data_IF_486691817037
#
_entry.id   IF_486691817037
#
_cell.length_a   1.000
_cell.length_b   1.000
_cell.length_c   1.000
_cell.angle_alpha   90.00
_cell.angle_beta   90.00
_cell.angle_gamma   90.00
#
_symmetry.space_group_name_H-M   'P 1'
#
loop_
_entity.id
_entity.type
_entity.pdbx_description
1 polymer ?
#
# COMPACT_ATOMS: atom_id res chain seq x y z
N UNK A 1 18.37 55.03 75.73
CA UNK A 1 20.03 55.32 75.34
C UNK A 1 20.62 55.21 73.72
N UNK A 2 20.84 56.43 73.38
CA UNK A 2 21.36 56.84 71.97
C UNK A 2 22.35 55.54 71.17
N UNK A 3 21.91 55.64 69.89
CA UNK A 3 22.60 55.29 69.36
C UNK A 3 23.04 56.13 68.06
N UNK A 4 24.13 56.18 68.06
CA UNK A 4 24.90 57.37 66.98
C UNK A 4 24.71 57.26 65.47
N UNK A 5 24.44 58.51 65.04
CA UNK A 5 24.54 58.12 63.28
C UNK A 5 25.59 58.74 62.99
N UNK A 6 26.19 57.31 61.61
CA UNK A 6 27.26 57.35 61.25
C UNK A 6 27.21 57.72 59.70
N UNK A 7 27.55 59.33 59.84
CA UNK A 7 27.64 59.62 58.23
C UNK A 7 29.15 59.27 57.41
N UNK A 8 28.62 58.31 56.71
CA UNK A 8 29.56 57.89 55.85
C UNK A 8 30.01 58.72 54.44
N UNK A 9 31.08 59.52 54.68
CA UNK A 9 31.39 60.36 53.37
C UNK A 9 31.53 59.40 52.27
N UNK A 10 31.14 59.29 50.86
CA UNK A 10 31.60 58.79 50.33
C UNK A 10 32.36 59.87 49.19
N UNK A 11 33.71 59.39 48.78
CA UNK A 11 34.09 60.60 47.74
C UNK A 11 33.87 60.78 46.28
N UNK A 12 33.63 61.66 45.63
CA UNK A 12 33.48 61.56 44.21
C UNK A 12 34.66 60.99 43.22
N UNK A 13 34.10 59.24 42.78
CA UNK A 13 35.19 58.95 42.05
C UNK A 13 34.62 59.68 40.25
N UNK A 14 36.02 60.35 40.21
CA UNK A 14 36.33 61.08 39.06
C UNK A 14 35.74 59.81 37.83
N UNK A 15 34.70 60.01 36.72
CA UNK A 15 34.27 59.50 35.72
C UNK A 15 35.05 59.76 35.02
N UNK A 16 35.53 59.13 34.26
CA UNK A 16 35.86 59.70 32.58
C UNK A 16 35.25 58.57 31.58
N UNK A 17 34.63 59.90 31.44
CA UNK A 17 33.48 59.97 30.73
C UNK A 17 34.18 60.01 29.16
N UNK A 18 34.70 58.60 28.61
CA UNK A 18 34.84 58.02 27.33
C UNK A 18 33.63 58.76 26.14
N UNK A 19 33.10 59.22 25.79
CA UNK A 19 32.13 59.89 25.13
C UNK A 19 32.24 58.93 23.70
N UNK A 20 31.76 57.47 23.70
CA UNK A 20 31.52 56.67 22.70
C UNK A 20 30.50 57.06 22.42
N UNK A 21 30.26 58.55 21.68
CA UNK A 21 29.16 59.15 20.91
C UNK A 21 28.96 58.21 19.17
N UNK A 22 27.94 57.83 19.58
CA UNK A 22 27.02 57.88 17.66
C UNK A 22 26.80 56.53 17.49
N UNK A 23 26.33 55.14 18.02
CA UNK A 23 25.48 54.20 17.79
C UNK A 23 24.41 54.32 18.47
N UNK A 24 23.04 54.71 18.08
CA UNK A 24 21.95 54.43 18.69
C UNK A 24 21.58 53.15 19.21
N UNK A 25 21.42 53.03 20.37
CA UNK A 25 21.49 51.80 20.76
C UNK A 25 20.28 51.31 20.69
N UNK A 26 18.67 51.63 20.20
CA UNK A 26 17.81 51.46 19.73
C UNK A 26 17.95 51.26 18.30
N UNK A 27 18.08 51.00 17.50
CA UNK A 27 18.33 49.98 16.00
C UNK A 27 18.64 48.59 16.15
N UNK A 28 19.14 48.03 16.76
CA UNK A 28 19.59 46.71 16.88
C UNK A 28 18.74 45.78 17.02
N UNK A 29 17.54 46.61 17.87
CA UNK A 29 16.60 44.89 18.33
C UNK A 29 15.09 44.71 17.32
N UNK A 30 15.00 45.98 17.15
CA UNK A 30 13.76 46.17 15.75
C UNK A 30 13.55 45.56 14.42
N UNK A 31 15.36 46.11 14.22
CA UNK A 31 15.81 45.18 12.83
C UNK A 31 15.79 43.16 12.93
N UNK A 32 16.41 43.06 14.04
CA UNK A 32 16.33 41.13 14.33
C UNK A 32 14.80 40.63 14.57
N UNK A 33 13.53 41.36 15.00
CA UNK A 33 12.41 40.91 15.01
C UNK A 33 11.66 41.17 13.56
N UNK A 34 11.78 41.90 12.47
CA UNK A 34 11.96 41.44 11.19
C UNK A 34 13.03 40.97 10.36
N UNK A 35 13.66 40.14 11.03
CA UNK A 35 14.40 39.11 10.22
C UNK A 35 14.09 37.86 10.66
N UNK A 36 13.63 37.59 11.44
CA UNK A 36 13.15 36.56 11.76
C UNK A 36 11.67 36.20 11.52
N UNK A 37 11.18 37.32 11.09
CA UNK A 37 9.58 37.08 11.02
C UNK A 37 9.94 37.02 9.42
N UNK A 38 10.53 37.36 8.33
CA UNK A 38 10.93 37.34 7.09
C UNK A 38 11.02 36.00 6.56
N UNK A 39 12.63 35.38 7.24
CA UNK A 39 12.98 34.00 7.31
C UNK A 39 11.86 33.15 7.64
N UNK A 40 10.67 33.07 8.58
CA UNK A 40 9.88 32.50 9.02
C UNK A 40 8.60 32.23 7.24
N UNK A 41 8.47 33.53 6.47
CA UNK A 41 7.51 33.63 5.76
C UNK A 41 8.53 32.83 4.49
N UNK A 42 9.25 33.04 4.26
CA UNK A 42 9.98 32.62 3.04
C UNK A 42 10.39 31.16 3.35
N UNK A 43 10.56 30.68 4.70
CA UNK A 43 10.68 29.26 5.15
C UNK A 43 9.30 28.78 4.51
N UNK A 44 7.93 29.35 5.13
CA UNK A 44 6.86 28.43 4.85
C UNK A 44 6.41 28.91 3.16
N UNK A 45 6.89 30.02 2.91
CA UNK A 45 6.16 30.13 1.56
C UNK A 45 6.70 28.84 0.22
N UNK A 46 7.82 28.64 0.89
CA UNK A 46 9.32 27.67 0.36
C UNK A 46 8.52 26.43 0.11
N UNK A 47 7.40 25.88 1.70
CA UNK A 47 6.81 24.46 2.17
C UNK A 47 5.69 24.72 0.88
N UNK A 48 5.03 25.71 0.68
CA UNK A 48 3.98 26.09 -0.19
C UNK A 48 4.44 25.14 -1.48
N UNK A 49 4.90 25.65 -2.29
CA UNK A 49 5.80 25.70 -3.30
C UNK A 49 5.96 24.47 -3.67
N UNK A 50 6.88 23.71 -3.08
CA UNK A 50 7.63 22.34 -2.78
C UNK A 50 6.27 21.80 -2.95
N UNK A 51 5.46 21.85 -1.95
CA UNK A 51 3.78 20.79 -1.90
C UNK A 51 2.82 20.83 -3.27
N UNK A 52 3.22 22.14 -3.71
CA UNK A 52 2.20 22.46 -5.42
C UNK A 52 3.27 21.39 -6.10
N UNK A 53 4.19 21.35 -5.96
CA UNK A 53 4.91 21.09 -7.22
C UNK A 53 4.51 19.49 -7.32
N UNK A 54 4.70 18.73 -5.73
CA UNK A 54 4.17 17.11 -5.05
C UNK A 54 2.67 17.05 -5.63
N UNK A 55 1.78 18.06 -5.18
CA UNK A 55 0.30 17.79 -6.27
C UNK A 55 0.18 17.32 -7.26
N UNK A 56 0.99 18.30 -8.42
CA UNK A 56 1.33 18.17 -9.67
C UNK A 56 1.80 17.24 -10.63
N UNK A 57 3.13 16.50 -9.65
CA UNK A 57 3.92 15.04 -10.47
C UNK A 57 2.61 14.26 -10.08
N UNK A 58 2.09 14.28 -9.05
CA UNK A 58 0.96 13.51 -8.19
C UNK A 58 -0.21 13.35 -9.64
N UNK A 59 -0.37 14.21 -9.95
CA UNK A 59 -1.30 14.44 -11.21
C UNK A 59 -0.92 13.86 -12.45
N UNK A 60 0.33 14.53 -12.95
CA UNK A 60 0.82 13.66 -14.29
C UNK A 60 1.51 12.35 -13.97
N UNK A 61 1.90 11.71 -13.08
CA UNK A 61 1.64 10.28 -12.56
C UNK A 61 0.27 9.48 -13.25
N UNK A 62 -0.25 10.09 -12.53
CA UNK A 62 -1.92 9.40 -12.70
C UNK A 62 -2.26 9.79 -14.17
N UNK A 63 -2.09 10.76 -14.26
CA UNK A 63 -2.65 10.87 -16.12
C UNK A 63 -2.07 10.53 -16.98
N UNK A 64 -0.53 9.67 -16.68
CA UNK A 64 0.38 9.23 -17.68
C UNK A 64 0.04 7.72 -17.42
N UNK A 65 -0.25 7.23 -16.19
CA UNK A 65 -0.63 6.19 -15.77
C UNK A 65 -1.47 4.72 -16.88
N UNK A 66 -2.45 5.36 -17.46
CA UNK A 66 -3.49 5.17 -17.95
C UNK A 66 -4.68 4.56 -17.19
N UNK A 67 -5.64 4.15 -17.97
CA UNK A 67 -6.58 3.82 -17.23
C UNK A 67 -7.05 2.55 -16.13
N UNK A 68 -7.10 2.30 -14.76
CA UNK A 68 -6.80 1.43 -13.92
C UNK A 68 -5.91 0.83 -13.55
N UNK A 69 -4.40 1.54 -13.95
CA UNK A 69 -3.23 1.26 -13.41
C UNK A 69 -2.66 1.91 -12.28
N UNK A 70 -3.29 2.84 -11.94
CA UNK A 70 -3.51 3.53 -10.86
C UNK A 70 -4.12 3.13 -9.49
N UNK A 71 -3.46 2.65 -8.57
CA UNK A 71 -3.88 1.85 -7.40
C UNK A 71 -5.26 2.97 -6.40
N UNK A 72 -6.55 2.60 -6.53
CA UNK A 72 -7.97 2.90 -6.24
C UNK A 72 -7.42 3.02 -4.36
N UNK A 73 -8.16 3.96 -3.66
CA UNK A 73 -8.29 3.94 -2.38
C UNK A 73 -8.74 2.50 -1.56
N UNK A 74 -9.41 1.82 -2.34
CA UNK A 74 -9.89 0.30 -1.59
C UNK A 74 -9.09 -0.82 -2.15
N UNK A 75 -8.27 0.03 -2.57
CA UNK A 75 -7.06 -1.46 -3.35
C UNK A 75 -5.79 -1.43 -2.05
N UNK A 76 -5.85 -0.23 -1.47
CA UNK A 76 -4.61 0.28 -0.19
C UNK A 76 -4.80 0.79 1.20
N UNK A 77 -6.26 -0.08 1.28
CA UNK A 77 -7.36 0.26 2.52
C UNK A 77 -6.91 1.45 3.23
N UNK A 78 -6.78 2.35 2.51
CA UNK A 78 -6.91 3.89 2.75
C UNK A 78 -8.45 4.50 3.43
N UNK A 79 -8.75 4.59 4.83
CA UNK A 79 -9.56 5.00 5.19
C UNK A 79 -10.21 6.62 5.18
N UNK A 80 -11.21 6.63 4.23
CA UNK A 80 -12.07 7.87 3.91
C UNK A 80 -12.43 8.56 5.09
N UNK A 81 -12.97 7.40 6.00
CA UNK A 81 -13.66 8.42 7.00
C UNK A 81 -12.38 9.10 8.53
N UNK A 82 -11.10 8.07 8.30
CA UNK A 82 -10.31 8.97 9.11
C UNK A 82 -9.75 10.35 8.87
N UNK A 83 -9.50 10.13 7.04
CA UNK A 83 -8.37 11.54 6.74
C UNK A 83 -10.06 12.27 6.48
N UNK A 84 -11.21 11.86 6.39
CA UNK A 84 -12.25 13.12 6.52
C UNK A 84 -11.93 13.60 7.79
N UNK A 85 -12.15 12.69 8.94
CA UNK A 85 -12.09 13.39 10.31
C UNK A 85 -10.90 14.27 10.64
N UNK A 86 -9.53 14.21 10.09
CA UNK A 86 -8.96 14.96 9.94
C UNK A 86 -8.84 15.72 9.74
N UNK A 87 -9.45 16.05 8.39
CA UNK A 87 -9.28 17.09 7.40
C UNK A 87 -10.81 18.09 8.48
N UNK A 88 -11.37 17.92 8.87
CA UNK A 88 -12.34 18.76 9.79
C UNK A 88 -12.03 18.93 10.87
N UNK A 89 -10.82 18.42 11.97
CA UNK A 89 -10.68 18.76 13.03
C UNK A 89 -9.26 20.21 12.16
N UNK A 90 -9.09 19.91 11.27
CA UNK A 90 -7.91 21.07 11.00
C UNK A 90 -8.82 22.33 10.28
N UNK A 91 -10.18 22.46 9.81
CA UNK A 91 -10.91 22.94 9.15
C UNK A 91 -11.55 24.00 10.75
N UNK A 92 -12.22 23.20 11.45
CA UNK A 92 -12.54 23.83 12.92
C UNK A 92 -11.11 24.29 13.46
N UNK A 93 -10.38 23.67 13.63
CA UNK A 93 -8.72 24.21 14.05
C UNK A 93 -8.65 25.96 13.75
N UNK A 94 -8.39 26.10 12.44
CA UNK A 94 -8.46 27.08 11.77
C UNK A 94 -9.77 28.11 11.65
N UNK A 95 -11.10 27.56 12.17
CA UNK A 95 -11.74 28.97 12.47
C UNK A 95 -11.65 29.02 13.98
N UNK A 96 -11.44 28.17 15.10
CA UNK A 96 -10.93 28.58 16.34
C UNK A 96 -9.87 29.65 16.67
N UNK A 97 -8.80 29.62 15.66
CA UNK A 97 -7.38 30.00 15.31
C UNK A 97 -8.12 31.64 14.86
N UNK A 98 -8.74 31.63 14.16
CA UNK A 98 -9.56 33.14 13.43
C UNK A 98 -9.77 33.60 14.82
N UNK A 99 -10.90 32.87 15.84
CA UNK A 99 -11.87 33.34 16.70
C UNK A 99 -10.68 33.86 17.42
N UNK A 100 -9.65 33.46 18.15
CA UNK A 100 -8.96 33.52 19.19
C UNK A 100 -8.05 34.97 18.87
N UNK A 101 -7.40 35.14 17.71
CA UNK A 101 -7.15 36.25 17.16
C UNK A 101 -8.42 37.55 17.34
N UNK A 102 -9.26 37.51 16.68
CA UNK A 102 -10.09 38.21 16.75
C UNK A 102 -10.44 38.34 18.32
N UNK A 103 -10.53 37.71 19.22
CA UNK A 103 -10.21 38.22 20.88
C UNK A 103 -9.69 39.06 21.52
N UNK A 104 -8.47 38.63 20.53
CA UNK A 104 -6.86 39.04 21.29
C UNK A 104 -6.79 40.53 21.03
N UNK A 105 -7.07 40.76 19.32
CA UNK A 105 -7.47 42.36 19.01
C UNK A 105 -8.50 42.93 19.81
N UNK A 106 -9.23 42.39 20.15
CA UNK A 106 -10.57 43.32 21.13
C UNK A 106 -9.53 43.04 22.73
N UNK A 107 -8.40 43.63 22.97
CA UNK A 107 -7.53 43.09 24.21
C UNK A 107 -7.57 42.40 25.10
N UNK A 108 -8.64 41.28 25.14
CA UNK A 108 -8.86 40.11 26.00
C UNK A 108 -7.45 38.82 25.22
N UNK A 109 -6.47 39.16 26.23
CA UNK A 109 -5.71 37.93 25.64
C UNK A 109 -6.06 36.53 26.30
N UNK A 110 -5.93 36.44 27.77
CA UNK A 110 -6.65 35.26 28.49
C UNK A 110 -7.44 33.92 27.40
N UNK A 111 -8.51 35.08 27.13
CA UNK A 111 -9.67 34.00 26.86
C UNK A 111 -9.39 33.93 25.01
N UNK A 112 -8.44 34.33 24.22
CA UNK A 112 -7.82 34.57 22.90
C UNK A 112 -6.94 33.31 22.91
N UNK A 113 -5.66 33.30 24.22
CA UNK A 113 -4.79 32.07 24.50
C UNK A 113 -5.91 31.02 24.24
N UNK A 114 -7.01 30.96 25.33
CA UNK A 114 -7.70 29.30 25.65
C UNK A 114 -8.15 28.86 24.21
N UNK A 115 -8.57 29.80 23.20
CA UNK A 115 -8.93 29.50 21.98
C UNK A 115 -7.82 28.71 20.81
N UNK A 116 -6.47 29.78 21.05
CA UNK A 116 -5.56 28.85 20.40
C UNK A 116 -5.29 27.97 21.16
N UNK A 117 -5.00 27.55 22.42
CA UNK A 117 -4.85 26.33 22.88
C UNK A 117 -5.53 24.91 22.57
N UNK A 118 -6.95 25.52 22.41
CA UNK A 118 -8.55 24.41 21.17
C UNK A 118 -7.91 24.07 20.44
N UNK A 119 -7.26 25.49 19.54
CA UNK A 119 -6.85 25.15 17.89
C UNK A 119 -5.60 24.12 18.25
N UNK A 120 -4.88 24.30 18.82
CA UNK A 120 -3.75 23.33 18.91
C UNK A 120 -3.95 22.08 19.39
N UNK A 121 -5.00 21.81 20.31
CA UNK A 121 -5.04 20.29 20.57
C UNK A 121 -5.73 20.19 19.54
N UNK A 122 -6.35 20.45 18.80
CA UNK A 122 -7.60 19.89 17.01
C UNK A 122 -6.26 19.24 16.79
N UNK A 123 -5.62 20.68 16.11
CA UNK A 123 -4.09 19.91 15.28
C UNK A 123 -3.26 18.92 15.45
N UNK A 124 -2.87 18.32 16.86
CA UNK A 124 -2.60 17.90 17.26
C UNK A 124 -3.34 16.34 17.08
N UNK A 125 -4.53 16.61 17.74
CA UNK A 125 -5.65 15.23 17.39
C UNK A 125 -5.60 15.00 15.90
N UNK A 126 -5.70 15.81 14.98
CA UNK A 126 -5.60 15.17 13.32
C UNK A 126 -4.38 14.80 13.28
N UNK A 127 -2.99 15.75 13.53
CA UNK A 127 -1.83 14.95 13.58
C UNK A 127 -1.94 13.78 13.79
N UNK A 128 -2.35 13.40 15.04
CA UNK A 128 -2.26 11.55 15.51
C UNK A 128 -3.39 10.76 15.03
N UNK A 129 -4.92 11.08 14.15
CA UNK A 129 -5.14 11.06 13.04
C UNK A 129 -4.56 10.50 11.86
N UNK A 130 -3.36 10.50 11.37
CA UNK A 130 -2.36 10.88 10.19
C UNK A 130 -1.08 10.09 10.83
N UNK A 131 -1.08 10.27 11.91
CA UNK A 131 0.10 9.09 12.54
C UNK A 131 -0.97 7.58 12.47
N UNK A 132 -1.96 7.45 13.04
CA UNK A 132 -2.52 6.26 13.02
C UNK A 132 -3.10 5.57 11.83
N UNK A 133 -3.55 6.75 10.25
CA UNK A 133 -3.82 6.14 8.82
C UNK A 133 -2.55 5.81 9.27
N UNK A 134 -1.21 6.26 9.03
CA UNK A 134 0.54 5.76 8.27
C UNK A 134 0.65 4.25 8.87
N UNK A 135 0.49 3.90 10.39
CA UNK A 135 0.63 3.08 10.72
C UNK A 135 -0.19 1.76 10.06
N UNK A 136 -1.32 1.85 9.93
CA UNK A 136 -2.19 1.01 9.66
C UNK A 136 -1.61 0.60 7.73
N UNK A 137 -1.20 2.13 7.07
CA UNK A 137 -0.27 2.01 6.02
C UNK A 137 1.08 0.56 5.87
N UNK A 138 1.86 1.39 7.27
CA UNK A 138 2.64 0.60 7.35
C UNK A 138 2.49 -0.61 7.90
N UNK A 139 1.66 -1.27 8.34
CA UNK A 139 1.31 -2.60 8.23
C UNK A 139 0.70 -3.30 7.42
N UNK A 140 0.25 -2.88 6.78
CA UNK A 140 -0.43 -3.57 5.13
C UNK A 140 0.96 -3.48 4.15
N UNK A 141 2.03 -3.02 4.46
CA UNK A 141 3.33 -3.00 3.91
C UNK A 141 3.46 -1.68 2.84
N UNK A 142 3.33 -0.80 2.91
CA UNK A 142 3.50 0.25 2.66
C UNK A 142 3.97 1.52 3.55
N UNK A 143 5.48 1.31 3.46
CA UNK A 143 6.05 2.37 3.98
C UNK A 143 7.24 3.54 3.38
N UNK A 144 7.17 4.30 4.23
CA UNK A 144 8.25 5.55 3.99
C UNK A 144 9.70 5.02 3.49
N UNK A 145 9.90 4.19 3.66
CA UNK A 145 11.47 3.08 3.23
C UNK A 145 11.39 2.46 2.05
N UNK A 146 9.88 2.70 1.15
CA UNK A 146 9.88 1.74 0.34
C UNK A 146 8.10 1.12 0.27
N UNK A 147 7.95 0.44 -0.62
CA UNK A 147 6.80 -0.07 -0.11
C UNK A 147 7.62 -1.59 -0.08
N UNK A 148 7.27 -2.41 1.09
CA UNK A 148 7.91 -3.62 1.42
C UNK A 148 7.46 -4.68 0.29
N UNK A 149 7.79 -5.83 0.75
CA UNK A 149 7.92 -7.11 -0.57
C UNK A 149 6.53 -7.70 -0.37
N UNK A 150 5.29 -6.81 -0.71
CA UNK A 150 4.27 -6.51 -0.38
C UNK A 150 3.16 -6.06 -1.93
N UNK A 151 3.95 -5.24 -2.59
CA UNK A 151 3.61 -4.31 -3.39
C UNK A 151 4.96 -4.38 -4.84
N UNK A 152 4.45 -4.91 -5.61
CA UNK A 152 5.06 -4.96 -7.41
C UNK A 152 4.31 -4.16 -7.93
N UNK A 153 5.22 -3.46 -9.16
CA UNK A 153 4.77 -2.39 -9.89
C UNK A 153 4.49 -3.58 -10.76
N UNK A 154 4.82 -4.87 -11.77
CA UNK A 154 4.89 -5.80 -12.33
C UNK A 154 4.24 -7.45 -11.88
N UNK A 155 2.96 -8.05 -12.67
CA UNK A 155 3.36 -9.34 -11.90
C UNK A 155 3.94 -10.25 -12.49
N UNK A 156 5.12 -10.13 -12.52
CA UNK A 156 6.87 -10.83 -13.04
C UNK A 156 7.21 -12.46 -12.48
N UNK A 157 8.23 -12.83 -12.47
CA UNK A 157 8.54 -13.98 -11.67
C UNK A 157 8.90 -13.31 -10.23
N UNK A 158 9.64 -11.97 -10.50
CA UNK A 158 9.70 -11.72 -9.00
C UNK A 158 8.28 -11.64 -8.12
N UNK A 159 7.52 -11.62 -8.74
CA UNK A 159 5.96 -11.28 -7.84
C UNK A 159 5.76 -12.47 -7.25
N UNK A 160 5.28 -13.26 -8.55
CA UNK A 160 5.22 -15.24 -8.06
C UNK A 160 6.29 -15.94 -7.26
N UNK A 161 7.61 -15.46 -7.33
CA UNK A 161 8.40 -16.03 -6.25
C UNK A 161 7.45 -15.33 -4.57
N UNK A 162 7.54 -14.04 -4.92
CA UNK A 162 6.98 -13.68 -3.51
C UNK A 162 5.57 -14.34 -2.96
N UNK A 163 4.66 -14.54 -3.72
CA UNK A 163 3.55 -14.96 -3.43
C UNK A 163 3.59 -16.57 -3.02
N UNK A 164 4.32 -17.26 -3.72
CA UNK A 164 5.08 -18.63 -2.87
C UNK A 164 5.49 -18.44 -1.71
N UNK A 165 6.53 -17.76 -1.96
CA UNK A 165 7.07 -17.43 -0.07
C UNK A 165 6.43 -17.10 1.02
N UNK A 166 5.32 -16.56 0.15
CA UNK A 166 4.33 -15.52 1.64
C UNK A 166 3.52 -16.85 2.19
N UNK A 167 2.79 -17.53 0.90
CA UNK A 167 2.26 -18.49 1.12
C UNK A 167 2.87 -19.80 2.09
N UNK A 168 3.94 -20.08 2.20
CA UNK A 168 5.28 -21.02 2.39
C UNK A 168 5.46 -20.25 4.15
N UNK A 169 5.62 -19.30 4.66
CA UNK A 169 5.80 -18.72 5.50
C UNK A 169 4.47 -18.41 6.32
N UNK A 170 3.10 -18.82 5.98
CA UNK A 170 1.84 -18.85 6.58
C UNK A 170 1.71 -20.31 6.46
N UNK A 171 1.88 -21.00 5.94
CA UNK A 171 1.70 -22.83 6.43
C UNK A 171 2.91 -23.01 7.51
N UNK A 172 3.87 -22.52 7.48
CA UNK A 172 4.90 -23.19 8.36
C UNK A 172 4.90 -22.37 10.13
N UNK A 173 4.15 -21.05 9.84
CA UNK A 173 3.62 -20.48 10.81
C UNK A 173 2.27 -21.23 11.42
N UNK A 174 1.71 -22.07 10.63
CA UNK A 174 0.33 -22.95 11.27
C UNK A 174 1.05 -24.19 11.51
N UNK A 175 2.13 -24.62 10.98
CA UNK A 175 2.31 -25.64 11.32
C UNK A 175 2.93 -26.08 12.43
N UNK A 176 3.90 -25.20 12.49
CA UNK A 176 4.63 -24.70 14.42
C UNK A 176 3.52 -24.60 15.15
N UNK A 177 2.70 -23.93 14.91
CA UNK A 177 1.69 -24.12 15.75
C UNK A 177 0.78 -25.49 16.48
N UNK A 178 0.37 -25.52 15.83
CA UNK A 178 -0.26 -27.04 15.19
C UNK A 178 0.21 -28.34 16.40
N UNK A 179 1.94 -28.08 16.06
CA UNK A 179 2.72 -28.90 16.67
C UNK A 179 2.89 -28.32 17.64
N UNK A 180 3.35 -27.08 18.58
CA UNK A 180 3.18 -26.78 19.21
C UNK A 180 2.31 -26.32 20.77
N UNK A 181 1.26 -26.75 19.97
CA UNK A 181 -0.19 -26.53 21.03
C UNK A 181 -1.56 -27.27 20.15
N UNK A 182 -1.14 -28.41 20.07
CA UNK A 182 -2.47 -29.35 19.73
C UNK A 182 -3.66 -28.97 20.00
N UNK A 183 -3.91 -28.88 21.19
CA UNK A 183 -4.94 -28.29 21.85
C UNK A 183 -5.94 -27.57 22.04
N UNK A 184 -5.16 -26.40 21.17
CA UNK A 184 -5.26 -24.99 20.78
C UNK A 184 -5.08 -24.67 19.27
N UNK A 185 -4.80 -25.70 18.38
CA UNK A 185 -5.20 -25.87 16.95
C UNK A 185 -6.66 -26.09 16.69
N UNK A 186 -7.93 -24.95 16.25
CA UNK A 186 -8.41 -24.44 16.19
C UNK A 186 -9.18 -25.33 14.44
N UNK A 187 -10.51 -25.67 14.36
CA UNK A 187 -10.65 -26.09 13.14
C UNK A 187 -10.41 -25.23 12.13
N UNK A 188 -11.22 -23.88 12.81
CA UNK A 188 -10.50 -22.52 11.83
C UNK A 188 -9.11 -22.75 11.45
N UNK A 189 -8.04 -22.86 12.31
CA UNK A 189 -6.76 -23.01 11.74
C UNK A 189 -6.62 -24.25 10.85
N UNK A 190 -6.82 -25.10 10.87
CA UNK A 190 -6.71 -26.46 9.77
C UNK A 190 -7.89 -26.11 8.70
N UNK A 191 -8.85 -25.53 8.59
CA UNK A 191 -9.40 -25.16 7.12
C UNK A 191 -8.52 -23.76 7.12
N UNK A 192 -7.80 -22.78 7.47
CA UNK A 192 -6.35 -21.83 6.73
C UNK A 192 -5.89 -22.58 6.57
N UNK A 193 -5.26 -23.63 7.07
CA UNK A 193 -4.30 -24.50 6.17
C UNK A 193 -4.66 -24.88 5.29
N UNK A 194 -5.47 -25.71 5.29
CA UNK A 194 -5.94 -26.34 4.31
C UNK A 194 -6.07 -25.30 3.00
N UNK A 195 -6.59 -24.57 2.69
CA UNK A 195 -7.36 -23.16 1.88
C UNK A 195 -5.23 -22.96 1.56
N UNK A 196 -4.50 -22.55 2.38
CA UNK A 196 -2.90 -22.18 2.42
C UNK A 196 -2.45 -23.47 1.28
N UNK A 197 -2.36 -24.60 1.60
CA UNK A 197 -2.10 -25.84 0.74
C UNK A 197 -2.87 -26.09 -0.70
N UNK A 198 -3.98 -25.69 -0.62
CA UNK A 198 -3.96 -25.83 -2.19
C UNK A 198 -4.25 -24.28 -3.16
N UNK A 199 -3.83 -23.06 -2.07
CA UNK A 199 -3.92 -22.22 -2.99
C UNK A 199 -1.84 -22.25 -3.03
N UNK A 200 -1.00 -22.90 -2.75
CA UNK A 200 0.29 -23.20 -3.19
C UNK A 200 0.28 -24.19 -4.32
N UNK A 201 -0.66 -25.15 -4.17
CA UNK A 201 -1.04 -26.34 -5.50
C UNK A 201 -1.21 -25.73 -6.43
N UNK A 202 -2.80 -25.14 -6.44
CA UNK A 202 -3.57 -25.24 -7.91
C UNK A 202 -3.26 -23.56 -7.87
N UNK A 203 -2.84 -22.75 -7.68
CA UNK A 203 -2.82 -21.34 -7.87
C UNK A 203 -1.23 -21.13 -8.19
N UNK A 204 -0.04 -21.26 -7.03
CA UNK A 204 0.82 -20.95 -7.30
C UNK A 204 2.22 -22.03 -7.94
N UNK A 205 1.19 -23.01 -8.05
CA UNK A 205 2.11 -24.39 -8.00
C UNK A 205 1.98 -24.37 -10.06
N UNK A 206 0.39 -24.43 -10.02
CA UNK A 206 -0.02 -24.01 -11.09
C UNK A 206 0.75 -23.18 -12.31
N UNK A 207 0.68 -22.28 -11.89
CA UNK A 207 1.18 -20.80 -12.43
C UNK A 207 2.59 -21.01 -12.62
N UNK A 208 3.43 -21.58 -11.96
CA UNK A 208 4.65 -22.36 -11.90
C UNK A 208 5.25 -23.37 -12.77
N UNK A 209 4.31 -24.38 -13.28
CA UNK A 209 4.45 -25.16 -13.91
C UNK A 209 3.81 -24.57 -15.45
N UNK A 210 3.06 -23.98 -15.60
CA UNK A 210 2.53 -23.23 -16.59
C UNK A 210 3.49 -22.68 -17.45
N UNK A 211 4.33 -21.46 -16.44
CA UNK A 211 5.24 -20.59 -16.80
C UNK A 211 6.61 -21.40 -17.30
N UNK A 212 7.05 -22.63 -16.93
CA UNK A 212 7.81 -23.14 -17.22
C UNK A 212 7.79 -23.97 -18.71
N UNK A 213 6.40 -24.26 -19.02
CA UNK A 213 6.09 -24.90 -20.56
C UNK A 213 6.46 -23.63 -21.70
N UNK A 214 5.93 -22.13 -21.45
CA UNK A 214 6.01 -21.10 -22.01
C UNK A 214 7.38 -20.43 -22.00
N UNK A 215 8.62 -21.26 -22.20
CA UNK A 215 9.77 -20.47 -22.05
C UNK A 215 10.00 -20.00 -22.93
N UNK A 216 9.69 -19.80 -24.13
CA UNK A 216 10.22 -19.19 -25.43
C UNK A 216 9.17 -17.75 -25.35
N UNK A 217 8.05 -18.23 -24.91
CA UNK A 217 7.04 -16.78 -24.93
C UNK A 217 6.43 -16.03 -24.17
N UNK A 218 7.56 -14.65 -23.78
CA UNK A 218 7.40 -14.20 -23.24
C UNK A 218 6.06 -13.53 -22.58
N UNK A 219 5.15 -13.42 -23.94
CA UNK A 219 3.69 -12.92 -23.88
C UNK A 219 2.89 -13.55 -22.76
N UNK A 220 2.84 -14.51 -23.37
CA UNK A 220 2.04 -16.35 -22.33
C UNK A 220 2.49 -15.95 -20.93
N UNK A 221 3.68 -16.02 -20.61
CA UNK A 221 3.83 -15.81 -19.51
C UNK A 221 3.38 -14.67 -18.31
N UNK A 222 3.67 -14.04 -19.30
CA UNK A 222 3.10 -12.67 -18.13
C UNK A 222 1.66 -12.53 -18.30
N UNK A 223 1.10 -12.89 -19.13
CA UNK A 223 -0.48 -12.79 -18.89
C UNK A 223 -0.86 -13.94 -17.64
N UNK A 224 -0.11 -15.16 -18.27
CA UNK A 224 -0.32 -16.10 -17.12
C UNK A 224 -0.03 -15.58 -15.23
N UNK A 225 0.56 -15.04 -15.39
CA UNK A 225 1.09 -14.19 -13.64
C UNK A 225 0.37 -12.59 -13.37
N UNK A 226 -0.01 -12.43 -14.82
CA UNK A 226 -0.95 -10.78 -14.41
C UNK A 226 -2.46 -11.87 -13.93
N UNK A 227 -3.00 -12.91 -14.61
CA UNK A 227 -4.22 -13.58 -14.31
C UNK A 227 -4.12 -13.83 -12.54
N UNK A 228 -2.89 -14.71 -12.12
CA UNK A 228 -2.44 -14.95 -11.09
C UNK A 228 -2.90 -13.86 -9.71
N UNK A 229 -2.32 -12.90 -10.29
CA UNK A 229 -2.47 -11.14 -9.69
C UNK A 229 -3.94 -10.96 -9.35
N UNK A 230 -4.32 -10.56 -10.60
CA UNK A 230 -5.64 -10.36 -10.96
C UNK A 230 -6.81 -11.36 -9.83
N UNK A 231 -6.49 -12.41 -9.36
CA UNK A 231 -7.19 -13.71 -8.94
C UNK A 231 -7.02 -13.23 -7.47
N UNK A 232 -5.47 -13.15 -6.80
CA UNK A 232 -5.50 -12.42 -5.86
C UNK A 232 -5.85 -10.74 -5.52
N UNK A 233 -6.07 -9.98 -6.02
CA UNK A 233 -6.48 -9.04 -6.09
C UNK A 233 -6.73 -8.15 -7.43
N UNK A 234 -8.26 -8.05 -8.13
CA UNK A 234 -8.57 -7.48 -8.85
C UNK A 234 -8.77 -6.20 -9.00
N UNK A 235 -8.48 -6.14 -9.81
CA UNK A 235 -8.37 -4.38 -10.56
C UNK A 235 -9.31 -3.73 -11.46
N UNK A 236 -9.92 -3.16 -12.17
CA UNK A 236 -10.65 -3.19 -12.74
C UNK A 236 -10.33 -2.56 -14.31
N UNK A 237 -9.02 -2.49 -14.06
CA UNK A 237 -7.76 -2.08 -15.69
C UNK A 237 -7.84 -3.62 -16.24
N UNK A 238 -7.91 -4.06 -15.27
CA UNK A 238 -7.11 -6.07 -15.53
C UNK A 238 -8.38 -7.14 -15.80
N UNK A 239 -9.47 -7.02 -15.97
CA UNK A 239 -10.61 -7.37 -15.70
C UNK A 239 -11.02 -8.02 -17.06
N UNK A 240 -10.88 -7.28 -18.32
CA UNK A 240 -11.24 -7.72 -19.64
C UNK A 240 -10.07 -8.84 -19.88
N UNK A 241 -9.01 -8.78 -20.18
CA UNK A 241 -7.69 -9.72 -20.18
C UNK A 241 -7.86 -10.66 -19.32
N UNK A 242 -8.13 -10.30 -18.08
CA UNK A 242 -7.74 -12.10 -17.47
C UNK A 242 -9.14 -12.72 -17.21
N UNK A 243 -10.38 -12.20 -17.45
CA UNK A 243 -11.31 -12.79 -17.75
C UNK A 243 -10.85 -13.68 -19.54
N UNK A 244 -10.60 -12.64 -20.37
CA UNK A 244 -10.26 -13.37 -21.77
C UNK A 244 -9.33 -14.57 -21.85
N UNK A 245 -8.07 -14.55 -20.30
CA UNK A 245 -7.16 -15.61 -20.54
C UNK A 245 -7.78 -16.74 -19.37
N UNK A 246 -8.58 -16.23 -18.67
CA UNK A 246 -9.54 -17.30 -17.94
C UNK A 246 -10.42 -18.46 -18.13
N UNK A 247 -10.98 -17.99 -19.76
CA UNK A 247 -11.65 -18.42 -20.42
C UNK A 247 -10.89 -19.41 -21.25
N UNK A 248 -9.63 -19.01 -21.61
CA UNK A 248 -8.22 -19.61 -22.47
C UNK A 248 -7.71 -20.85 -21.60
N UNK A 249 -7.87 -20.50 -20.56
CA UNK A 249 -7.47 -21.42 -19.36
C UNK A 249 -8.21 -22.53 -19.01
N UNK A 250 -9.31 -22.52 -18.66
CA UNK A 250 -10.64 -23.41 -18.88
C UNK A 250 -11.14 -24.69 -20.31
N UNK A 251 -10.62 -23.84 -20.90
CA UNK A 251 -10.48 -24.61 -22.70
C UNK A 251 -9.12 -25.35 -22.15
N UNK A 252 -8.18 -24.99 -22.05
CA UNK A 252 -6.68 -25.36 -21.93
C UNK A 252 -6.37 -27.05 -20.89
N UNK A 253 -7.40 -26.70 -19.68
CA UNK A 253 -7.82 -27.88 -18.66
C UNK A 253 -8.70 -28.71 -19.19
N UNK A 254 -9.94 -28.35 -20.16
CA UNK A 254 -10.90 -29.54 -20.40
C UNK A 254 -9.87 -30.43 -21.72
N UNK A 255 -9.18 -29.38 -22.75
CA UNK A 255 -8.43 -30.31 -23.87
C UNK A 255 -7.39 -31.10 -22.72
N UNK A 256 -6.55 -31.07 -21.89
CA UNK A 256 -5.67 -31.46 -21.41
C UNK A 256 -6.19 -33.11 -20.38
N UNK A 257 -7.47 -32.40 -19.84
CA UNK A 257 -8.14 -33.72 -19.44
C UNK A 257 -8.67 -34.53 -20.40
N UNK A 258 -9.57 -34.00 -21.16
CA UNK A 258 -9.52 -35.21 -22.74
C UNK A 258 -8.12 -36.22 -23.14
N UNK A 259 -6.81 -35.67 -23.13
CA UNK A 259 -5.90 -35.60 -23.40
C UNK A 259 -5.47 -36.96 -22.69
N UNK A 260 -5.24 -36.69 -20.98
CA UNK A 260 -5.23 -37.97 -20.34
C UNK A 260 -6.07 -38.78 -20.40
N UNK A 261 -7.60 -38.32 -20.27
CA UNK A 261 -8.56 -39.66 -20.43
C UNK A 261 -8.08 -40.58 -21.58
N UNK A 262 -8.03 -40.04 -22.51
CA UNK A 262 -7.78 -40.82 -24.03
C UNK A 262 -5.95 -41.65 -23.91
N UNK A 263 -5.35 -41.28 -22.95
CA UNK A 263 -4.24 -42.10 -22.76
C UNK A 263 -4.37 -43.15 -21.54
N UNK A 264 -5.08 -42.61 -20.55
CA UNK A 264 -5.60 -43.65 -19.01
C UNK A 264 -6.33 -44.88 -20.55
N UNK A 265 -7.51 -44.59 -20.67
CA UNK A 265 -7.60 -45.30 -22.05
C UNK A 265 -7.60 -46.85 -22.78
N UNK A 266 -6.25 -46.14 -23.20
CA UNK A 266 -5.32 -46.71 -23.99
C UNK A 266 -4.39 -47.41 -23.40
N UNK A 267 -4.08 -47.10 -21.72
CA UNK A 267 -3.36 -48.10 -20.76
C UNK A 267 -4.10 -49.17 -20.24
N UNK A 268 -5.66 -49.24 -20.03
CA UNK A 268 -6.30 -49.80 -19.59
C UNK A 268 -6.63 -50.97 -20.45
N UNK A 269 -6.53 -51.19 -21.58
CA UNK A 269 -7.05 -52.24 -22.50
C UNK A 269 -5.77 -53.02 -22.54
N UNK A 270 -5.91 -54.18 -22.99
CA UNK A 270 -5.17 -55.59 -22.69
C UNK A 270 -4.26 -55.67 -24.48
N UNK A 271 -3.07 -55.60 -24.39
CA UNK A 271 -2.58 -56.12 -25.11
C UNK A 271 -2.89 -56.98 -25.76
N UNK A 272 -3.61 -56.57 -27.19
CA UNK A 272 -3.79 -57.40 -28.20
C UNK A 272 -3.02 -57.03 -29.63
N UNK A 273 -3.66 -57.94 -30.22
CA UNK A 273 -3.20 -58.43 -31.97
C UNK A 273 -3.08 -56.99 -32.43
N UNK A 274 -3.99 -56.37 -32.43
CA UNK A 274 -4.20 -54.93 -32.66
C UNK A 274 -3.51 -53.50 -31.92
N UNK A 275 -2.46 -53.65 -31.35
CA UNK A 275 -1.72 -53.07 -30.50
C UNK A 275 -1.71 -51.79 -31.27
N UNK A 276 -0.84 -52.05 -32.84
CA UNK A 276 -0.41 -51.05 -33.96
C UNK A 276 -1.75 -50.07 -34.28
N UNK A 277 -2.40 -50.63 -34.61
CA UNK A 277 -3.52 -49.78 -35.03
C UNK A 277 -4.57 -49.01 -34.09
N UNK A 278 -4.50 -49.40 -32.73
CA UNK A 278 -5.12 -48.91 -31.83
C UNK A 278 -3.64 -47.44 -31.12
N UNK A 279 -2.29 -48.05 -31.04
CA UNK A 279 -2.21 -46.53 -30.93
C UNK A 279 -1.68 -46.02 -32.55
N UNK A 280 -1.85 -46.02 -33.46
CA UNK A 280 -2.99 -44.87 -34.48
C UNK A 280 -3.56 -44.20 -34.67
N UNK A 281 -4.92 -44.72 -33.77
CA UNK A 281 -6.42 -44.07 -33.66
C UNK A 281 -6.20 -42.94 -32.57
N UNK A 282 -5.45 -43.67 -31.47
CA UNK A 282 -5.20 -42.59 -30.27
C UNK A 282 -4.54 -41.56 -30.54
N UNK A 283 -2.97 -41.64 -31.22
CA UNK A 283 -2.24 -40.62 -31.66
C UNK A 283 -3.29 -39.78 -32.68
N UNK A 284 -3.80 -40.09 -33.46
CA UNK A 284 -4.79 -39.42 -34.03
C UNK A 284 -5.44 -38.41 -33.35
N UNK A 285 -5.93 -39.00 -32.13
CA UNK A 285 -7.03 -38.56 -31.45
C UNK A 285 -6.27 -37.46 -30.29
N UNK A 286 -5.10 -37.74 -30.26
CA UNK A 286 -4.26 -36.73 -29.19
C UNK A 286 -3.26 -35.53 -30.44
N UNK A 287 -3.60 -35.87 -31.55
CA UNK A 287 -3.47 -34.87 -32.34
C UNK A 287 -4.11 -33.98 -32.54
N UNK A 288 -5.57 -34.40 -32.78
CA UNK A 288 -6.84 -33.50 -32.59
C UNK A 288 -7.14 -32.30 -31.34
N UNK A 289 -6.67 -33.45 -30.26
CA UNK A 289 -6.75 -32.11 -29.04
C UNK A 289 -5.93 -31.07 -28.97
N UNK A 290 -4.76 -31.62 -29.43
CA UNK A 290 -3.57 -30.16 -29.57
C UNK A 290 -2.84 -29.77 -28.38
N UNK A 291 -3.04 -30.19 -27.31
CA UNK A 291 -2.85 -30.08 -26.23
C UNK A 291 -2.05 -30.50 -25.31
N UNK A 292 -1.21 -31.63 -25.71
CA UNK A 292 -0.65 -32.46 -24.87
C UNK A 292 0.67 -32.71 -24.83
N UNK A 293 1.79 -33.30 -23.87
CA UNK A 293 3.13 -33.57 -24.13
C UNK A 293 3.20 -34.91 -24.64
N UNK A 294 3.89 -34.92 -26.07
CA UNK A 294 4.07 -35.42 -26.89
C UNK A 294 5.57 -36.55 -26.70
N UNK A 295 6.76 -36.46 -25.68
CA UNK A 295 7.23 -36.79 -25.42
C UNK A 295 6.73 -37.94 -23.98
N UNK A 296 5.82 -37.28 -23.78
CA UNK A 296 4.93 -38.32 -22.51
C UNK A 296 4.36 -38.86 -23.46
N UNK A 297 3.28 -38.93 -24.37
CA UNK A 297 3.04 -39.97 -25.07
C UNK A 297 3.56 -41.21 -25.88
N UNK A 298 4.54 -40.64 -26.41
CA UNK A 298 5.93 -41.32 -27.02
C UNK A 298 5.66 -42.50 -25.85
N UNK A 299 6.32 -42.14 -25.01
CA UNK A 299 6.84 -42.99 -23.51
C UNK A 299 5.93 -43.51 -23.08
N UNK A 300 4.27 -43.48 -23.16
CA UNK A 300 3.53 -44.41 -22.95
C UNK A 300 3.17 -45.36 -24.18
N UNK A 301 3.49 -44.88 -25.15
CA UNK A 301 3.22 -46.20 -26.52
C UNK A 301 4.57 -47.03 -26.37
N UNK A 302 5.80 -46.27 -26.28
CA UNK A 302 6.62 -47.30 -25.91
C UNK A 302 6.49 -48.30 -25.10
N UNK A 303 5.86 -47.95 -23.93
CA UNK A 303 6.46 -48.59 -22.51
C UNK A 303 5.32 -49.60 -22.38
N UNK A 304 4.25 -49.71 -23.67
CA UNK A 304 2.89 -50.40 -23.82
C UNK A 304 2.99 -51.90 -23.52
N UNK A 305 4.28 -52.65 -24.26
CA UNK A 305 4.40 -53.98 -24.09
C UNK A 305 5.03 -54.71 -22.68
N UNK A 306 5.20 -53.76 -21.60
CA UNK A 306 5.46 -54.02 -20.44
C UNK A 306 4.81 -53.69 -19.26
N UNK A 307 4.13 -54.06 -18.83
CA UNK A 307 3.01 -54.28 -17.67
C UNK A 307 3.62 -53.43 -16.69
N UNK A 308 5.17 -53.33 -16.16
CA UNK A 308 4.81 -52.85 -14.87
C UNK A 308 4.94 -51.12 -15.48
N UNK A 309 6.05 -50.93 -16.65
CA UNK A 309 6.07 -49.60 -16.82
C UNK A 309 5.08 -49.13 -16.82
N UNK A 310 3.80 -50.02 -17.79
CA UNK A 310 2.52 -49.29 -18.22
C UNK A 310 1.59 -48.95 -16.53
N UNK A 311 1.66 -49.74 -15.85
CA UNK A 311 1.41 -49.21 -14.83
C UNK A 311 1.84 -47.80 -13.79
N UNK A 312 3.28 -47.62 -14.04
CA UNK A 312 3.88 -46.59 -13.67
C UNK A 312 2.84 -45.17 -14.55
N UNK A 313 3.19 -45.88 -15.63
CA UNK A 313 2.19 -44.30 -16.33
C UNK A 313 1.35 -44.09 -16.16
N UNK A 314 0.20 -45.54 -16.07
CA UNK A 314 -0.97 -44.82 -15.53
C UNK A 314 -1.40 -44.18 -13.92
N UNK A 315 -0.02 -44.65 -13.41
CA UNK A 315 -0.15 -43.55 -11.79
C UNK A 315 0.07 -42.31 -11.95
N UNK A 316 1.28 -41.99 -13.32
CA UNK A 316 1.63 -40.96 -13.25
C UNK A 316 0.15 -40.30 -14.26
N UNK A 317 -0.31 -40.80 -14.94
CA UNK A 317 -1.91 -39.90 -15.82
C UNK A 317 -2.65 -39.97 -14.47
N UNK A 318 -2.86 -40.42 -13.85
CA UNK A 318 -3.83 -40.91 -12.35
C UNK A 318 -3.30 -39.62 -11.78
N UNK A 319 -2.40 -39.29 -11.51
CA UNK A 319 -1.93 -37.88 -10.74
C UNK A 319 -2.11 -36.58 -11.46
N UNK A 320 -1.47 -36.38 -12.67
CA UNK A 320 -2.03 -35.39 -13.75
C UNK A 320 -3.81 -35.45 -13.75
N UNK A 321 -4.08 -36.13 -13.73
CA UNK A 321 -5.79 -36.16 -13.86
C UNK A 321 -6.00 -35.32 -12.47
N UNK A 322 -5.91 -35.85 -11.09
CA UNK A 322 -6.13 -35.36 -9.78
C UNK A 322 -5.54 -33.81 -10.06
N UNK A 323 -4.79 -33.15 -10.62
CA UNK A 323 -3.23 -32.35 -10.63
C UNK A 323 -4.63 -31.02 -11.26
N UNK A 324 -5.22 -31.87 -12.24
CA UNK A 324 -6.50 -31.01 -13.08
C UNK A 324 -7.74 -31.12 -12.48
N UNK A 325 -7.98 -31.97 -11.95
CA UNK A 325 -9.01 -31.66 -10.87
C UNK A 325 -9.25 -30.86 -9.66
N UNK A 326 -8.04 -30.60 -8.86
CA UNK A 326 -7.80 -29.80 -7.93
C UNK A 326 -7.45 -28.06 -8.51
N UNK A 327 -7.43 -27.78 -9.84
CA UNK A 327 -7.05 -26.63 -11.12
C UNK A 327 -8.50 -26.24 -10.92
N UNK A 328 -9.33 -27.15 -11.72
CA UNK A 328 -10.61 -26.81 -11.69
C UNK A 328 -11.52 -26.84 -10.71
N UNK A 329 -11.56 -27.35 -9.93
CA UNK A 329 -12.14 -26.90 -8.53
C UNK A 329 -12.02 -25.91 -7.62
N UNK A 330 -10.90 -25.09 -8.12
CA UNK A 330 -9.93 -23.95 -7.87
C UNK A 330 -10.68 -22.70 -8.54
N UNK A 331 -10.61 -22.86 -9.70
CA UNK A 331 -11.52 -22.55 -10.58
C UNK A 331 -12.88 -22.26 -10.44
N UNK A 332 -13.80 -23.01 -9.95
CA UNK A 332 -14.87 -23.40 -10.09
C UNK A 332 -15.31 -22.51 -8.47
N UNK A 333 -14.66 -22.62 -7.92
CA UNK A 333 -14.73 -22.13 -6.12
C UNK A 333 -14.17 -20.65 -6.24
N UNK A 334 -12.96 -20.45 -6.59
CA UNK A 334 -12.56 -19.19 -6.39
C UNK A 334 -12.32 -18.07 -7.27
N UNK A 335 -12.40 -18.66 -8.80
CA UNK A 335 -12.81 -18.07 -9.59
C UNK A 335 -13.76 -17.48 -10.46
N UNK A 336 -14.41 -18.42 -11.26
CA UNK A 336 -15.81 -18.17 -11.79
C UNK A 336 -16.95 -17.30 -10.59
N UNK A 337 -16.78 -17.32 -9.41
CA UNK A 337 -17.62 -15.61 -8.82
C UNK A 337 -17.04 -14.77 -9.05
N UNK A 338 -15.46 -14.85 -9.06
CA UNK A 338 -15.30 -13.36 -9.84
C UNK A 338 -15.53 -13.14 -10.69
N UNK A 339 -15.59 -13.98 -12.16
CA UNK A 339 -15.96 -13.87 -12.92
C UNK A 339 -17.08 -13.22 -13.35
N UNK A 340 -18.78 -13.51 -12.70
CA UNK A 340 -20.21 -13.42 -13.09
C UNK A 340 -20.10 -12.10 -12.53
N UNK A 341 -19.09 -11.56 -10.79
CA UNK A 341 -19.86 -10.79 -11.04
C UNK A 341 -18.73 -9.31 -10.83
N UNK A 342 -19.23 -8.17 -11.47
CA UNK A 342 -18.17 -7.39 -11.03
C UNK A 342 -17.91 -6.94 -9.63
N UNK A 343 -18.42 -6.80 -8.49
CA UNK A 343 -18.44 -6.96 -7.22
C UNK A 343 -17.54 -8.04 -6.38
N UNK A 344 -17.04 -9.11 -6.94
CA UNK A 344 -16.32 -9.98 -6.22
C UNK A 344 -15.16 -9.77 -5.69
N UNK A 345 -15.10 -9.72 -4.40
CA UNK A 345 -13.68 -9.26 -3.68
C UNK A 345 -12.84 -10.35 -3.79
N UNK A 346 -11.38 -10.26 -4.54
CA UNK A 346 -10.35 -11.29 -4.64
C UNK A 346 -9.52 -11.73 -3.42
N UNK A 347 -8.75 -12.81 -3.36
CA UNK A 347 -8.60 -13.82 -2.21
C UNK A 347 -7.93 -12.87 -1.19
N UNK A 348 -7.64 -11.78 -1.42
CA UNK A 348 -7.34 -10.89 -0.18
C UNK A 348 -7.99 -9.79 0.52
N UNK A 349 -9.08 -9.88 -0.49
CA UNK A 349 -10.36 -8.98 0.41
C UNK A 349 -11.65 -10.22 1.48
N UNK A 350 -11.28 -11.34 0.03
CA UNK A 350 -12.16 -12.82 0.80
C UNK A 350 -11.45 -13.04 2.29
N UNK A 351 -10.24 -13.34 2.20
CA UNK A 351 -9.16 -13.72 3.00
C UNK A 351 -8.35 -12.92 3.88
N UNK A 352 -8.90 -11.94 4.69
CA UNK A 352 -7.60 -10.79 4.97
C UNK A 352 -6.48 -11.38 5.80
N UNK A 353 -6.97 -12.28 6.47
CA UNK A 353 -5.66 -13.14 7.08
C UNK A 353 -4.19 -13.45 5.84
N UNK A 354 -4.37 -13.82 4.79
CA UNK A 354 -3.63 -14.40 3.86
C UNK A 354 -2.61 -12.87 3.38
N UNK A 355 -2.74 -11.68 3.38
CA UNK A 355 -2.54 -10.84 2.84
C UNK A 355 -0.90 -11.20 1.46
N UNK A 356 -1.60 -11.60 0.62
CA UNK A 356 -0.89 -11.84 -0.10
C UNK A 356 -0.22 -10.93 -0.86
N UNK A 357 0.65 -10.77 -1.24
CA UNK A 357 1.61 -9.79 -2.10
C UNK A 357 0.59 -9.48 -3.59
N UNK A 358 0.39 -7.98 -4.03
CA UNK A 358 -0.03 -7.36 -4.75
C UNK A 358 0.91 -6.73 -5.75
N UNK A 359 0.20 -7.02 -7.24
CA UNK A 359 0.67 -6.18 -8.52
C UNK A 359 -0.47 -5.18 -8.93
N UNK A 360 -0.02 -4.34 -8.61
CA UNK A 360 -0.26 -2.53 -9.20
C UNK A 360 0.98 -1.87 -10.07
N UNK A 361 0.50 -1.80 -11.52
CA UNK A 361 1.13 -0.55 -12.27
C UNK A 361 1.69 0.12 -11.47
N UNK A 362 2.73 1.02 -11.29
CA UNK A 362 3.43 2.34 -10.49
C UNK A 362 2.72 2.07 -9.20
N UNK A 363 2.64 1.29 -8.79
CA UNK A 363 2.50 0.78 -6.73
C UNK A 363 3.65 1.53 -5.89
N UNK A 364 5.03 1.68 -6.80
CA UNK A 364 5.95 2.19 -6.09
C UNK A 364 5.78 3.76 -5.90
N UNK A 365 5.38 4.24 -7.38
CA UNK A 365 5.52 5.45 -7.52
C UNK A 365 4.77 5.97 -6.69
N UNK A 366 2.97 5.68 -6.67
CA UNK A 366 2.11 5.80 -6.14
C UNK A 366 2.23 6.18 -4.70
N UNK A 367 3.23 5.24 -3.99
CA UNK A 367 3.20 5.10 -2.66
C UNK A 367 4.18 6.19 -2.01
N UNK A 368 5.27 6.45 -2.69
CA UNK A 368 6.11 7.04 -3.00
C UNK A 368 5.53 8.86 -2.69
N UNK A 369 4.68 9.29 -3.85
CA UNK A 369 3.62 10.21 -3.98
C UNK A 369 3.23 10.30 -2.64
N UNK A 370 2.32 9.52 -2.39
CA UNK A 370 1.40 9.52 -1.17
C UNK A 370 2.23 9.79 -0.12
N UNK A 371 3.35 8.87 0.39
CA UNK A 371 3.93 9.59 1.39
C UNK A 371 4.97 10.59 1.29
N UNK A 372 5.71 11.22 -0.09
CA UNK A 372 5.92 12.81 0.44
C UNK A 372 4.80 13.70 0.06
N UNK A 373 3.43 13.46 -0.20
CA UNK A 373 2.50 14.59 0.43
C UNK A 373 1.85 14.65 1.84
N UNK A 374 1.64 13.41 1.87
CA UNK A 374 1.18 13.36 3.67
C UNK A 374 2.42 13.49 4.66
N UNK A 375 4.03 13.02 3.99
CA UNK A 375 4.82 13.85 5.25
C UNK A 375 4.91 15.22 5.28
N UNK A 376 5.06 15.60 4.07
CA UNK A 376 5.02 17.24 3.52
C UNK A 376 3.85 18.21 4.55
N UNK A 377 2.68 17.87 3.93
CA UNK A 377 1.53 18.54 4.63
C UNK A 377 1.52 17.98 6.48
N UNK A 378 2.38 17.13 6.88
CA UNK A 378 2.77 17.15 7.99
C UNK A 378 3.42 18.19 8.71
N UNK A 379 4.55 17.83 8.02
CA UNK A 379 5.87 18.95 8.05
C UNK A 379 4.95 20.48 8.48
N UNK A 380 4.45 21.11 7.75
CA UNK A 380 3.82 22.02 7.78
C UNK A 380 2.79 22.19 8.68
N UNK A 381 2.19 21.20 9.00
CA UNK A 381 1.08 21.26 10.02
C UNK A 381 1.84 21.24 11.66
N UNK A 382 3.34 20.70 11.67
CA UNK A 382 4.12 20.96 12.80
C UNK A 382 5.15 22.57 13.37
N UNK A 383 5.51 22.62 11.73
CA UNK A 383 5.65 23.87 11.94
C UNK A 383 4.88 24.97 12.02
N UNK A 384 3.72 25.03 11.51
CA UNK A 384 2.41 25.59 12.33
C UNK A 384 2.17 26.13 13.90
N UNK A 385 1.75 24.38 14.54
CA UNK A 385 2.01 24.01 15.85
C UNK A 385 2.85 24.77 16.30
N UNK A 386 4.38 24.81 16.16
CA UNK A 386 5.53 25.39 16.21
C UNK A 386 5.40 26.71 16.67
N UNK A 387 4.45 27.86 15.42
CA UNK A 387 4.85 29.15 15.42
C UNK A 387 3.53 29.24 15.93
N UNK A 388 2.41 28.82 16.25
CA UNK A 388 1.57 28.86 16.83
C UNK A 388 1.99 29.11 18.12
N UNK A 389 2.70 28.48 19.09
CA UNK A 389 3.46 27.89 20.17
C UNK A 389 4.46 29.29 20.82
N UNK A 390 5.22 29.47 19.75
CA UNK A 390 6.15 30.75 19.77
C UNK A 390 5.16 32.16 20.02
N UNK A 391 4.20 32.29 19.12
CA UNK A 391 3.35 33.36 19.63
C UNK A 391 2.68 32.97 20.32
N UNK A 392 2.16 32.46 20.92
CA UNK A 392 1.25 32.19 22.48
C UNK A 392 2.63 32.64 23.48
N UNK A 393 3.96 32.28 23.42
CA UNK A 393 4.78 32.87 24.13
C UNK A 393 5.54 34.10 24.67
N UNK A 394 5.29 35.25 22.88
CA UNK A 394 5.56 36.34 23.25
C UNK A 394 4.87 37.45 23.89
N UNK A 395 5.91 38.35 24.63
CA UNK A 395 5.68 39.54 25.45
C UNK A 395 5.13 40.97 24.44
N UNK A 396 4.86 41.72 24.73
CA UNK A 396 4.10 42.78 24.31
C UNK A 396 3.10 42.53 22.88
N UNK A 397 2.30 43.75 23.15
CA UNK A 397 0.48 43.63 22.28
C UNK A 397 1.33 43.79 20.84
N UNK A 398 1.85 44.74 20.72
CA UNK A 398 2.05 45.21 19.36
C UNK A 398 2.94 44.36 18.06
N UNK A 399 4.00 43.72 18.97
CA UNK A 399 4.49 41.97 18.34
C UNK A 399 3.21 41.41 18.13
N UNK A 400 2.49 40.70 18.97
CA UNK A 400 1.68 39.53 18.72
C UNK A 400 0.71 40.01 18.06
N UNK A 401 0.02 41.29 17.44
CA UNK A 401 -0.62 41.91 16.49
C UNK A 401 -0.51 41.70 15.03
N UNK A 402 0.69 42.22 14.93
CA UNK A 402 1.49 41.43 13.74
C UNK A 402 1.79 40.37 13.22
N UNK A 403 1.77 39.45 13.92
CA UNK A 403 2.73 38.45 14.05
C UNK A 403 1.31 37.53 13.84
N UNK A 404 0.32 37.62 14.25
CA UNK A 404 -1.04 36.91 14.52
C UNK A 404 -1.41 36.85 13.15
N UNK A 405 -1.71 37.77 12.33
CA UNK A 405 -2.02 37.70 10.66
C UNK A 405 -1.53 36.93 10.37
N UNK A 406 -0.23 36.71 10.13
CA UNK A 406 0.93 35.59 9.26
C UNK A 406 0.36 34.38 9.91
N UNK A 407 0.10 34.28 11.09
CA UNK A 407 0.53 32.85 11.73
C UNK A 407 -1.15 32.00 11.54
N UNK A 408 -2.14 33.50 11.21
CA UNK A 408 -3.45 32.70 11.21
C UNK A 408 -3.39 32.28 9.42
N UNK A 409 -2.49 33.21 8.38
CA UNK A 409 -2.75 32.76 7.02
C UNK A 409 -1.97 31.34 6.81
N UNK A 410 -1.10 31.35 7.77
CA UNK A 410 -0.24 30.39 7.52
C UNK A 410 -0.89 29.03 7.98
N UNK A 411 -1.50 29.14 9.01
CA UNK A 411 -2.51 27.73 9.63
C UNK A 411 -3.60 27.94 8.49
N UNK A 412 -4.53 28.63 8.08
CA UNK A 412 -5.38 28.39 7.34
C UNK A 412 -5.30 27.62 5.91
N UNK A 413 -4.04 27.95 5.30
CA UNK A 413 -3.95 27.66 4.02
C UNK A 413 -3.21 26.15 4.48
N UNK A 414 -2.67 25.77 5.38
CA UNK A 414 -2.28 24.26 5.77
C UNK A 414 -3.17 23.43 5.99
N UNK A 415 -4.11 24.23 6.79
CA UNK A 415 -5.52 23.55 6.58
C UNK A 415 -6.41 23.14 5.58
N UNK A 416 -6.34 24.43 4.25
CA UNK A 416 -7.02 24.00 3.19
C UNK A 416 -6.07 23.32 2.41
N UNK A 417 -5.05 23.30 2.23
CA UNK A 417 -3.82 21.91 1.65
C UNK A 417 -4.48 20.37 2.07
N UNK A 418 -4.39 20.44 3.45
CA UNK A 418 -4.84 19.29 3.92
C UNK A 418 -6.39 18.12 3.85
N UNK A 419 -7.05 19.79 3.33
CA UNK A 419 -8.43 19.70 2.40
C UNK A 419 -8.21 19.02 1.11
N UNK A 420 -7.32 19.61 0.21
CA UNK A 420 -7.07 19.33 -1.46
C UNK A 420 -6.63 18.07 -1.14
N UNK A 421 -5.35 17.80 0.15
CA UNK A 421 -4.87 16.47 -0.30
C UNK A 421 -6.34 15.02 0.24
N UNK A 422 -6.87 15.51 0.85
CA UNK A 422 -8.14 14.54 0.62
C UNK A 422 -8.83 14.48 -0.67
N UNK A 423 -9.29 15.59 -1.23
CA UNK A 423 -9.60 15.65 -2.71
C UNK A 423 -9.04 14.66 -3.84
N UNK A 424 -7.42 14.64 -3.70
CA UNK A 424 -6.75 14.34 -4.80
C UNK A 424 -6.39 13.02 -4.71
N UNK A 425 -5.80 12.47 -3.41
CA UNK A 425 -6.23 11.39 -2.86
C UNK A 425 -7.20 10.19 -2.48
N UNK A 426 -8.32 10.60 -2.05
CA UNK A 426 -9.17 10.00 -2.33
C UNK A 426 -10.60 10.40 -3.05
N UNK A 427 -10.72 11.40 -3.60
CA UNK A 427 -11.94 11.27 -4.02
C UNK A 427 -11.84 11.34 -6.15
N UNK A 428 -10.92 11.04 -6.56
CA UNK A 428 -11.03 9.80 -7.34
C UNK A 428 -11.14 8.47 -8.12
#
# INVERSE_FOLDING_TARGET
MARKCLKRTRDPAVAISASADGVPAGASTAGRVQVGRFVWFAVWAWCVAVFVVLIVVLGVLRAWSGPGSWPQRDDVGLSIKLAAAGSCLLVVSSCVLCGARRVMERGAWRRGACYASVALLLAVSALGLRAQEYRLLCRDGIGLTGVRDQFFDQADLYYLHAVKKRLQQLSRGLEVRRTARPAAFSVADQQRLDLITMLQEALVGWTEQEVGHWLEDTQQRRELIELMAYQIHPTAGRRDGARARAEVEKEALQRRRQWFAVLREYCQQPAGADASARQSGVRETLERLGAGDWAFAAAVFHDAGDSTLLGERLNQINASLADLDAREAFVRTYLDPHWQSASAPGLNRAQPGLRLPVSFPNARAWAACFAAITLWHSVMLVLSALTLVWWLCQRGRRARQASGRVLTLCWHTTSVLGVVVLGVLYGW
#
